data_IF_445737304449
#
_entry.id   IF_445737304449
#
_cell.length_a   1.000
_cell.length_b   1.000
_cell.length_c   1.000
_cell.angle_alpha   90.00
_cell.angle_beta   90.00
_cell.angle_gamma   90.00
#
_symmetry.space_group_name_H-M   'P 1'
#
loop_
_entity.id
_entity.type
_entity.pdbx_description
1 polymer ?
#
# COMPACT_ATOMS: atom_id res chain seq x y z
N UNK A 1 -22.37 -10.86 18.56
CA UNK A 1 -21.18 -11.39 18.53
C UNK A 1 -19.73 -10.58 18.78
N UNK A 2 -18.94 -10.89 19.83
CA UNK A 2 -17.77 -9.84 20.41
C UNK A 2 -17.04 -9.88 19.75
N UNK A 3 -16.22 -8.26 19.40
CA UNK A 3 -15.27 -8.31 17.99
C UNK A 3 -14.08 -8.88 17.73
N UNK A 4 -14.12 -9.87 19.27
CA UNK A 4 -12.66 -10.31 19.69
C UNK A 4 -12.14 -11.31 18.75
N UNK A 5 -13.14 -11.92 17.28
CA UNK A 5 -12.71 -12.58 16.31
C UNK A 5 -11.46 -12.36 15.62
N UNK A 6 -11.78 -11.11 15.14
CA UNK A 6 -10.68 -10.00 14.20
C UNK A 6 -9.07 -10.03 14.74
N UNK A 7 -9.18 -10.38 15.92
CA UNK A 7 -7.21 -10.56 15.88
C UNK A 7 -6.60 -11.56 15.58
N UNK A 8 -6.96 -12.34 14.73
CA UNK A 8 -6.15 -12.85 14.32
C UNK A 8 -6.38 -12.23 12.62
N UNK A 9 -6.02 -11.39 12.67
CA UNK A 9 -5.69 -10.71 11.07
C UNK A 9 -4.31 -11.62 10.57
N UNK A 10 -4.11 -12.61 9.85
CA UNK A 10 -3.06 -12.86 9.11
C UNK A 10 -2.63 -11.96 8.01
N UNK A 11 -1.63 -12.19 8.48
CA UNK A 11 -0.53 -10.96 7.08
C UNK A 11 -1.17 -11.30 6.19
N UNK A 12 -1.57 -12.31 5.51
CA UNK A 12 -1.94 -12.59 4.40
C UNK A 12 -3.42 -10.86 3.86
N UNK A 13 -4.30 -10.87 4.85
CA UNK A 13 -5.16 -10.14 4.93
C UNK A 13 -4.57 -8.67 4.80
N UNK A 14 -3.35 -8.50 5.59
CA UNK A 14 -2.86 -7.00 5.54
C UNK A 14 -2.32 -7.25 3.99
N UNK A 15 -1.99 -7.90 3.45
CA UNK A 15 -1.24 -7.92 2.42
C UNK A 15 -2.22 -7.51 1.09
N UNK A 16 -3.35 -8.17 1.29
CA UNK A 16 -4.70 -7.81 0.52
C UNK A 16 -5.35 -6.71 1.04
N UNK A 17 -4.78 -6.03 1.83
CA UNK A 17 -5.50 -4.11 2.29
C UNK A 17 -6.58 -4.05 3.01
N UNK A 18 -6.73 -5.76 3.42
CA UNK A 18 -8.51 -5.60 4.35
C UNK A 18 -8.03 -4.86 5.38
N UNK A 19 -9.27 -4.17 6.38
CA UNK A 19 -9.52 -3.58 7.04
C UNK A 19 -8.00 -2.43 7.69
N UNK A 20 -7.48 -2.57 6.11
CA UNK A 20 -6.36 -0.76 6.21
C UNK A 20 -6.79 0.11 5.12
N UNK A 21 -6.18 0.88 4.83
CA UNK A 21 -6.88 2.21 4.57
C UNK A 21 -5.32 2.94 4.50
N UNK A 22 -4.89 3.56 2.55
CA UNK A 22 -3.71 4.48 2.62
C UNK A 22 -4.46 6.13 3.36
N UNK A 23 -3.44 6.98 3.35
CA UNK A 23 -3.40 8.18 4.46
C UNK A 23 -4.64 8.78 3.34
N UNK A 24 -4.73 8.71 2.05
CA UNK A 24 -5.35 9.17 0.92
C UNK A 24 -6.97 8.97 0.78
N UNK A 25 -7.11 7.63 1.70
CA UNK A 25 -8.45 6.76 1.41
C UNK A 25 -9.18 7.18 2.76
N UNK A 26 -8.26 6.76 3.55
CA UNK A 26 -8.47 7.08 4.90
C UNK A 26 -9.34 8.66 5.27
N UNK A 27 -8.15 9.96 4.20
CA UNK A 27 -9.14 11.28 4.37
C UNK A 27 -10.12 11.62 3.60
N UNK A 28 -10.32 10.59 2.64
CA UNK A 28 -11.69 10.60 1.66
C UNK A 28 -13.00 9.98 2.41
N UNK A 29 -12.36 8.77 3.40
CA UNK A 29 -13.11 8.35 3.98
C UNK A 29 -14.35 8.93 5.09
N UNK A 30 -13.36 9.74 6.20
CA UNK A 30 -13.43 10.43 7.14
C UNK A 30 -14.11 11.61 6.32
N UNK A 31 -13.80 12.77 5.40
CA UNK A 31 -14.62 13.25 4.81
C UNK A 31 -15.79 13.25 4.16
N UNK A 32 -16.44 12.07 3.82
CA UNK A 32 -17.48 11.47 3.67
C UNK A 32 -18.22 11.02 4.53
N UNK A 33 -17.78 10.67 5.73
CA UNK A 33 -18.65 10.17 6.99
C UNK A 33 -19.02 11.80 7.88
N UNK A 34 -18.02 12.62 7.78
CA UNK A 34 -18.19 14.10 8.65
C UNK A 34 -19.69 14.53 7.91
N UNK A 35 -19.44 14.46 6.61
CA UNK A 35 -20.68 15.02 5.59
C UNK A 35 -21.96 14.47 6.06
N UNK A 36 -22.11 12.94 5.71
CA UNK A 36 -23.15 12.43 6.25
C UNK A 36 -23.49 12.50 7.25
N UNK A 37 -22.88 12.84 8.18
CA UNK A 37 -23.10 12.94 9.54
C UNK A 37 -23.40 14.41 10.28
N UNK A 38 -23.45 15.58 8.93
CA UNK A 38 -23.88 16.79 9.38
C UNK A 38 -22.62 17.51 9.73
N UNK A 39 -21.31 17.21 10.03
CA UNK A 39 -20.17 18.30 10.04
C UNK A 39 -19.95 18.68 8.89
N UNK A 40 -20.12 18.57 7.86
CA UNK A 40 -19.78 19.74 6.53
C UNK A 40 -21.11 20.18 6.01
N UNK A 41 -20.99 21.35 6.29
CA UNK A 41 -22.54 22.13 5.19
C UNK A 41 -21.63 22.06 4.06
N UNK A 42 -22.90 21.48 2.91
CA UNK A 42 -22.15 22.08 1.38
C UNK A 42 -23.95 22.54 0.98
N UNK A 43 -23.67 23.18 -0.36
CA UNK A 43 -24.87 23.67 -1.40
C UNK A 43 -26.00 22.69 -1.22
N UNK A 44 -27.07 22.52 -0.86
CA UNK A 44 -28.47 21.62 -0.83
C UNK A 44 -28.81 21.31 -2.10
N UNK A 45 -28.31 21.88 -3.26
CA UNK A 45 -28.49 21.36 -4.94
C UNK A 45 -28.51 19.90 -4.94
N UNK A 46 -27.49 18.94 -4.37
CA UNK A 46 -27.15 17.73 -5.26
C UNK A 46 -27.66 16.62 -4.20
N UNK A 47 -28.43 15.94 -4.62
CA UNK A 47 -28.75 14.53 -3.98
C UNK A 47 -27.73 13.27 -4.13
N UNK A 48 -26.96 13.12 -3.40
CA UNK A 48 -25.56 12.73 -3.82
C UNK A 48 -26.12 11.00 -2.95
N UNK A 49 -27.20 9.64 -4.25
CA UNK A 49 -27.43 8.56 -4.14
C UNK A 49 -25.43 7.98 -3.80
N UNK A 50 -25.77 7.25 -2.85
CA UNK A 50 -24.68 6.17 -1.98
C UNK A 50 -23.71 6.88 -1.97
N UNK A 51 -23.68 7.76 -1.27
CA UNK A 51 -23.06 8.83 -0.58
C UNK A 51 -21.03 8.62 -0.61
N UNK A 52 -21.05 7.33 -0.37
CA UNK A 52 -19.58 6.64 0.12
C UNK A 52 -18.88 6.29 -0.82
N UNK A 53 -19.97 6.33 -1.79
CA UNK A 53 -18.61 5.85 -3.43
C UNK A 53 -18.73 6.82 -4.39
N UNK A 54 -19.42 7.42 -3.67
CA UNK A 54 -19.56 8.84 -4.94
C UNK A 54 -18.71 9.80 -4.96
N UNK A 55 -18.00 9.69 -6.73
CA UNK A 55 -17.21 10.37 -7.16
C UNK A 55 -17.04 12.01 -6.92
N UNK A 56 -18.62 12.67 -7.23
CA UNK A 56 -18.31 13.94 -7.51
C UNK A 56 -18.32 14.49 -6.16
N UNK A 57 -19.43 13.77 -5.34
CA UNK A 57 -18.73 14.11 -3.52
C UNK A 57 -17.83 13.96 -3.67
N UNK A 58 -16.71 13.34 -3.81
CA UNK A 58 -15.20 13.41 -3.26
C UNK A 58 -14.29 15.03 -4.06
N UNK A 59 -14.80 15.04 -5.47
CA UNK A 59 -14.87 16.55 -5.94
C UNK A 59 -15.29 17.38 -4.92
N UNK A 60 -16.54 17.66 -4.47
CA UNK A 60 -17.02 18.80 -3.91
C UNK A 60 -16.02 18.73 -2.68
N UNK A 61 -16.32 17.60 -1.55
CA UNK A 61 -15.33 17.75 -0.55
C UNK A 61 -13.62 17.79 -0.84
N UNK A 62 -13.31 18.02 -2.28
CA UNK A 62 -11.89 18.20 -2.14
C UNK A 62 -11.24 18.69 -1.31
N UNK A 63 -11.13 20.50 -1.12
CA UNK A 63 -10.82 20.99 -0.14
C UNK A 63 -10.82 20.27 1.81
N UNK A 64 -12.31 20.12 1.64
CA UNK A 64 -11.85 19.15 3.09
C UNK A 64 -11.05 17.88 3.42
N UNK A 65 -10.65 17.36 2.20
CA UNK A 65 -10.32 16.45 2.18
C UNK A 65 -8.89 16.30 2.38
N UNK A 66 -8.03 17.33 1.53
CA UNK A 66 -7.07 17.77 1.46
C UNK A 66 -6.57 18.38 2.90
N UNK A 67 -7.14 18.92 3.71
CA UNK A 67 -7.47 19.34 5.51
C UNK A 67 -7.36 18.58 5.98
N UNK A 68 -8.17 17.00 5.88
CA UNK A 68 -7.72 16.10 6.55
C UNK A 68 -6.58 15.22 6.18
N UNK A 69 -6.23 15.22 4.78
CA UNK A 69 -4.48 14.57 4.46
C UNK A 69 -3.25 15.30 5.20
N UNK A 70 -3.52 16.42 5.24
CA UNK A 70 -2.11 17.36 6.33
C UNK A 70 -2.32 17.01 7.59
N UNK A 71 -3.50 17.04 8.21
CA UNK A 71 -4.07 16.49 9.40
C UNK A 71 -3.49 15.29 10.16
N UNK A 72 -3.84 13.99 8.70
CA UNK A 72 -3.42 12.69 8.87
C UNK A 72 -2.13 12.99 8.54
N UNK A 73 -1.40 13.16 8.49
CA UNK A 73 0.24 13.02 7.61
C UNK A 73 0.88 13.55 8.88
N UNK A 74 0.31 15.28 9.56
CA UNK A 74 0.87 15.35 10.87
C UNK A 74 0.94 14.65 12.29
N UNK A 75 -0.43 13.82 12.52
CA UNK A 75 -0.84 12.85 13.45
C UNK A 75 0.16 11.76 13.24
N UNK A 76 0.40 10.90 11.92
CA UNK A 76 1.77 10.00 11.42
C UNK A 76 3.02 10.31 12.27
N UNK A 77 3.54 11.78 11.39
CA UNK A 77 4.41 12.70 11.87
C UNK A 77 4.82 12.43 13.52
N UNK A 78 4.00 12.88 14.11
CA UNK A 78 3.91 13.25 15.58
C UNK A 78 4.39 11.87 16.77
N UNK A 79 3.39 10.77 15.54
CA UNK A 79 3.94 9.59 16.31
C UNK A 79 2.23 9.36 17.23
N UNK A 80 1.42 10.19 16.83
CA UNK A 80 0.11 9.95 17.72
C UNK A 80 -1.14 9.48 17.33
N UNK A 81 -0.81 8.87 15.14
CA UNK A 81 -1.46 8.13 14.68
C UNK A 81 -0.64 7.10 14.66
N UNK A 82 -1.02 5.79 14.74
CA UNK A 82 -0.47 4.29 14.50
C UNK A 82 -0.78 4.10 13.09
N UNK A 83 0.10 3.42 12.75
CA UNK A 83 0.32 3.05 11.21
C UNK A 83 1.12 1.32 10.81
N UNK A 84 0.13 0.64 10.35
CA UNK A 84 0.88 -0.68 10.31
C UNK A 84 1.86 -0.56 8.99
N UNK A 85 1.68 0.31 7.83
CA UNK A 85 3.12 0.72 7.25
C UNK A 85 3.25 1.72 6.73
N UNK A 86 4.93 2.11 7.10
CA UNK A 86 4.96 3.53 6.41
C UNK A 86 5.84 3.82 5.63
N UNK A 87 5.41 4.36 4.28
CA UNK A 87 6.21 4.70 3.45
C UNK A 87 6.91 5.99 3.07
N UNK A 88 8.26 6.14 3.29
CA UNK A 88 8.87 7.69 3.03
C UNK A 88 9.36 7.58 1.82
N UNK A 89 9.88 8.56 1.15
CA UNK A 89 10.38 9.33 -0.53
C UNK A 89 11.93 9.16 0.24
N UNK A 90 12.97 9.95 -0.46
CA UNK A 90 13.90 10.18 -0.32
C UNK A 90 13.94 11.43 0.51
N UNK A 91 13.16 12.40 0.53
CA UNK A 91 13.23 13.50 1.23
C UNK A 91 12.55 13.26 2.59
N UNK A 92 12.33 12.08 3.14
CA UNK A 92 11.93 11.88 4.15
C UNK A 92 9.73 11.81 4.41
N UNK A 93 9.69 12.18 3.30
CA UNK A 93 8.47 12.83 3.19
C UNK A 93 6.95 11.14 2.82
N UNK A 94 6.09 11.55 3.70
CA UNK A 94 5.11 10.24 3.17
C UNK A 94 4.83 10.06 2.10
N UNK A 95 4.88 8.77 1.62
CA UNK A 95 4.27 8.61 0.46
C UNK A 95 2.60 8.35 0.57
N UNK A 96 1.71 8.84 0.86
CA UNK A 96 0.54 8.66 1.32
C UNK A 96 -0.32 7.52 0.82
N UNK A 97 0.00 7.32 0.07
CA UNK A 97 -0.59 5.77 -0.94
C UNK A 97 -0.09 4.41 -0.79
N UNK A 98 0.82 4.56 -0.18
CA UNK A 98 1.64 3.56 0.40
C UNK A 98 1.75 3.53 1.56
N UNK A 99 1.60 4.29 2.77
CA UNK A 99 1.20 4.11 3.58
C UNK A 99 -0.14 3.74 4.43
N UNK A 100 -0.06 2.85 5.53
CA UNK A 100 -1.15 2.51 5.71
C UNK A 100 -1.38 2.34 7.32
N UNK A 101 -2.80 2.81 7.70
CA UNK A 101 -3.58 2.64 8.93
C UNK A 101 -4.54 1.75 9.17
N UNK A 102 -4.16 1.08 10.56
CA UNK A 102 -5.43 0.52 10.47
C UNK A 102 -6.36 1.10 10.88
N UNK A 103 -7.90 0.39 10.39
CA UNK A 103 -8.62 1.29 10.20
C UNK A 103 -9.47 1.48 12.35
N UNK A 104 -9.23 0.25 12.76
CA UNK A 104 -9.49 0.11 14.23
C UNK A 104 -8.82 1.44 14.90
N UNK A 105 -7.54 1.74 14.82
CA UNK A 105 -6.98 2.59 15.02
C UNK A 105 -7.00 4.18 14.76
N UNK A 106 -7.46 4.21 13.35
CA UNK A 106 -8.27 5.38 12.79
C UNK A 106 -9.31 6.22 13.50
N UNK A 107 -10.36 4.97 14.05
CA UNK A 107 -11.66 5.22 14.51
C UNK A 107 -11.41 5.55 15.73
N UNK A 108 -10.81 4.97 16.47
CA UNK A 108 -10.22 5.22 18.32
C UNK A 108 -9.28 6.45 17.90
N UNK A 109 -8.53 6.92 16.77
CA UNK A 109 -8.17 8.41 17.02
C UNK A 109 -8.91 9.47 16.71
N UNK A 110 -9.62 9.42 15.57
CA UNK A 110 -11.27 10.19 15.34
C UNK A 110 -12.35 10.05 16.41
N UNK A 111 -12.28 9.06 17.46
CA UNK A 111 -13.01 8.70 18.99
C UNK A 111 -12.78 10.09 19.68
N UNK A 112 -11.34 9.55 19.89
CA UNK A 112 -10.94 11.06 21.07
C UNK A 112 -10.43 12.80 20.74
N UNK A 113 -11.18 12.28 19.36
CA UNK A 113 -11.13 14.34 19.07
C UNK A 113 -12.87 13.95 18.74
N UNK A 114 -13.56 13.46 18.97
CA UNK A 114 -14.99 13.89 19.07
C UNK A 114 -15.29 13.81 17.86
N UNK A 115 -15.12 12.69 16.32
CA UNK A 115 -15.66 12.80 15.11
C UNK A 115 -15.79 11.19 15.13
N UNK A 116 -16.97 11.23 14.97
CA UNK A 116 -17.92 10.21 14.92
C UNK A 116 -17.60 9.52 13.72
N UNK A 117 -17.57 8.75 12.96
CA UNK A 117 -17.84 7.46 11.35
C UNK A 117 -19.07 7.55 10.96
N UNK A 118 -19.89 7.31 12.23
CA UNK A 118 -21.56 7.21 11.78
C UNK A 118 -21.64 6.17 11.31
N UNK A 119 -23.12 6.08 11.59
CA UNK A 119 -23.74 4.59 10.83
C UNK A 119 -22.84 3.96 9.42
N UNK A 120 -23.24 5.06 8.40
CA UNK A 120 -22.50 5.11 7.29
C UNK A 120 -21.00 3.85 7.17
N UNK A 121 -20.56 4.17 7.95
CA UNK A 121 -18.82 3.67 8.03
C UNK A 121 -19.30 2.29 8.32
N UNK A 122 -20.12 1.83 9.46
CA UNK A 122 -20.12 0.46 10.33
C UNK A 122 -21.20 -0.26 9.26
N UNK A 123 -22.14 0.21 8.37
CA UNK A 123 -23.30 -0.41 7.68
C UNK A 123 -22.76 -0.65 6.07
N UNK A 124 -22.04 0.81 5.46
CA UNK A 124 -21.80 0.53 4.13
C UNK A 124 -19.94 0.08 4.22
N UNK A 125 -19.41 0.87 4.63
CA UNK A 125 -17.74 0.63 4.70
C UNK A 125 -17.52 -0.82 5.27
N UNK A 126 -17.93 -1.02 6.82
CA UNK A 126 -17.11 -2.49 7.20
C UNK A 126 -18.25 -3.54 6.59
N UNK A 127 -19.08 -3.04 6.03
CA UNK A 127 -20.24 -4.47 5.77
C UNK A 127 -19.52 -4.88 4.41
N UNK A 128 -19.46 -3.85 3.93
CA UNK A 128 -18.77 -4.43 1.99
C UNK A 128 -17.09 -5.05 2.58
N UNK A 129 -16.16 -4.82 3.25
CA UNK A 129 -15.30 -5.26 4.13
C UNK A 129 -15.31 -6.78 4.15
N UNK A 130 -16.34 -7.00 5.47
CA UNK A 130 -16.58 -8.23 5.83
C UNK A 130 -17.42 -9.64 4.66
N UNK A 131 -17.92 -8.79 4.09
CA UNK A 131 -18.02 -9.24 2.34
C UNK A 131 -17.04 -9.54 1.51
N UNK A 132 -16.03 -8.71 1.44
CA UNK A 132 -14.54 -8.90 0.62
C UNK A 132 -13.99 -10.27 1.35
N UNK A 133 -13.83 -9.89 2.68
CA UNK A 133 -13.29 -10.89 3.45
C UNK A 133 -13.75 -12.46 3.49
N UNK A 134 -15.35 -12.42 3.63
CA UNK A 134 -16.13 -13.84 3.67
C UNK A 134 -15.83 -14.63 2.31
N UNK A 135 -15.76 -13.51 0.83
CA UNK A 135 -15.71 -13.84 -0.54
C UNK A 135 -13.89 -14.71 -0.54
N UNK A 136 -13.03 -13.83 0.33
CA UNK A 136 -11.46 -13.97 -0.15
C UNK A 136 -11.14 -15.05 0.65
N UNK A 137 -11.55 -15.72 2.04
CA UNK A 137 -11.91 -16.71 2.59
C UNK A 137 -11.88 -17.36 1.46
N UNK A 138 -13.80 -17.82 1.19
CA UNK A 138 -14.21 -18.66 0.31
C UNK A 138 -12.78 -19.53 -0.66
N UNK A 139 -12.45 -18.05 -1.47
CA UNK A 139 -11.97 -18.42 -2.63
C UNK A 139 -10.06 -19.31 -2.18
N UNK A 140 -9.60 -19.01 -0.86
CA UNK A 140 -8.64 -19.57 -0.25
C UNK A 140 -8.52 -21.06 -0.26
N UNK A 141 -9.66 -21.03 0.47
CA UNK A 141 -10.08 -22.38 1.07
C UNK A 141 -10.50 -23.20 -0.01
N UNK A 142 -11.15 -22.59 -1.03
CA UNK A 142 -11.15 -23.90 -2.30
C UNK A 142 -9.75 -23.67 -2.93
N UNK A 143 -9.10 -23.01 -3.37
CA UNK A 143 -7.60 -23.53 -3.62
C UNK A 143 -7.00 -24.34 -2.86
N UNK A 144 -7.07 -24.14 -1.64
CA UNK A 144 -6.51 -25.23 -0.84
C UNK A 144 -7.24 -26.42 -0.70
N UNK A 145 -8.44 -26.18 -0.99
CA UNK A 145 -9.00 -27.84 -1.46
C UNK A 145 -8.57 -28.36 -2.56
N UNK A 146 -8.48 -27.59 -3.67
CA UNK A 146 -8.51 -28.02 -5.03
C UNK A 146 -6.86 -28.81 -5.05
N UNK A 147 -5.83 -28.31 -4.11
CA UNK A 147 -4.46 -28.64 -4.14
C UNK A 147 -4.45 -29.75 -3.24
N UNK A 148 -4.95 -29.84 -2.35
CA UNK A 148 -5.40 -31.29 -1.34
C UNK A 148 -5.99 -32.40 -1.79
N UNK A 149 -6.78 -32.24 -2.94
CA UNK A 149 -8.05 -33.15 -3.41
C UNK A 149 -8.41 -33.08 -4.97
N UNK A 150 -7.71 -33.05 -5.47
CA UNK A 150 -7.72 -32.55 -7.27
C UNK A 150 -9.17 -33.32 -8.12
N UNK A 151 -8.79 -34.47 -7.50
CA UNK A 151 -10.01 -35.62 -8.18
C UNK A 151 -11.31 -35.47 -7.90
N UNK A 152 -11.50 -35.13 -6.14
CA UNK A 152 -12.76 -34.84 -5.90
C UNK A 152 -13.37 -33.06 -6.25
N UNK A 153 -12.12 -32.08 -6.12
CA UNK A 153 -12.37 -30.51 -6.88
C UNK A 153 -13.08 -30.96 -8.16
N UNK A 154 -12.36 -31.72 -9.07
CA UNK A 154 -13.44 -32.06 -10.63
C UNK A 154 -14.29 -32.52 -10.59
N UNK A 155 -14.92 -33.35 -9.46
CA UNK A 155 -16.63 -33.81 -9.58
C UNK A 155 -16.78 -32.35 -9.17
N UNK A 156 -16.92 -31.88 -7.86
CA UNK A 156 -17.71 -30.76 -7.32
C UNK A 156 -17.56 -29.71 -7.76
N UNK A 157 -16.44 -29.20 -8.73
CA UNK A 157 -16.32 -27.96 -9.52
C UNK A 157 -17.67 -27.57 -10.67
N UNK A 158 -17.67 -28.84 -11.23
CA UNK A 158 -19.00 -28.60 -12.16
C UNK A 158 -20.53 -28.66 -11.88
N UNK A 159 -20.75 -28.53 -10.66
CA UNK A 159 -21.88 -27.96 -9.83
C UNK A 159 -21.81 -26.68 -9.15
N UNK A 160 -20.67 -26.04 -8.74
CA UNK A 160 -20.29 -24.96 -8.09
C UNK A 160 -20.53 -23.61 -9.17
N UNK A 161 -20.44 -24.23 -10.47
CA UNK A 161 -19.89 -22.85 -11.12
C UNK A 161 -20.73 -21.47 -11.31
N UNK A 162 -22.13 -22.11 -11.33
CA UNK A 162 -23.21 -21.29 -11.49
C UNK A 162 -23.62 -20.04 -10.62
N UNK A 163 -23.57 -20.63 -9.30
CA UNK A 163 -23.03 -19.46 -7.99
C UNK A 163 -21.93 -18.74 -7.68
N UNK A 164 -20.93 -19.12 -8.11
CA UNK A 164 -19.35 -18.34 -8.73
C UNK A 164 -19.54 -17.29 -9.62
N UNK A 165 -20.60 -17.10 -10.28
CA UNK A 165 -20.46 -16.24 -11.72
C UNK A 165 -20.92 -14.71 -11.16
N UNK A 166 -22.12 -14.82 -10.24
CA UNK A 166 -22.88 -13.65 -9.77
C UNK A 166 -21.60 -12.78 -8.63
N UNK A 167 -21.30 -13.21 -8.04
CA UNK A 167 -19.83 -12.95 -6.96
C UNK A 167 -18.72 -12.41 -7.83
N UNK A 168 -18.50 -12.73 -8.82
CA UNK A 168 -17.62 -12.81 -9.64
C UNK A 168 -17.59 -11.32 -10.75
N UNK A 169 -18.73 -11.46 -11.35
CA UNK A 169 -19.33 -10.68 -12.17
C UNK A 169 -19.48 -8.69 -10.87
N UNK A 170 -19.80 -9.14 -9.76
CA UNK A 170 -19.94 -7.79 -8.81
C UNK A 170 -18.35 -7.70 -8.19
N UNK A 171 -17.28 -8.75 -7.77
CA UNK A 171 -16.08 -8.41 -7.72
C UNK A 171 -14.92 -7.96 -8.66
N UNK A 172 -15.54 -8.51 -9.47
CA UNK A 172 -14.87 -7.76 -11.19
C UNK A 172 -15.52 -6.47 -11.52
N UNK A 173 -16.33 -5.81 -11.10
CA UNK A 173 -16.59 -4.15 -11.17
C UNK A 173 -15.80 -3.81 -10.35
N UNK A 174 -15.84 -4.05 -8.92
CA UNK A 174 -15.31 -3.56 -7.95
C UNK A 174 -13.56 -2.95 -8.36
N UNK A 175 -12.98 -4.69 -8.45
CA UNK A 175 -11.44 -4.47 -9.30
C UNK A 175 -11.26 -3.39 -10.84
N UNK A 176 -12.16 -3.06 -11.43
CA UNK A 176 -12.08 -2.71 -12.78
C UNK A 176 -11.93 -1.02 -11.78
N UNK A 177 -13.14 -1.01 -11.37
CA UNK A 177 -13.18 0.33 -10.48
C UNK A 177 -11.50 0.97 -9.76
N UNK A 178 -11.31 -0.35 -9.37
CA UNK A 178 -9.86 0.36 -8.55
C UNK A 178 -8.83 0.21 -9.45
N UNK A 179 -8.58 -0.05 -10.73
CA UNK A 179 -7.51 -0.38 -11.88
C UNK A 179 -7.31 0.57 -12.59
N UNK A 180 -8.71 1.56 -12.81
CA UNK A 180 -9.03 2.85 -13.37
C UNK A 180 -8.20 4.16 -11.64
N UNK A 181 -8.33 3.92 -11.01
CA UNK A 181 -7.18 4.49 -10.07
C UNK A 181 -5.31 4.19 -9.92
N UNK A 182 -5.51 2.82 -10.63
CA UNK A 182 -3.68 3.10 -10.54
C UNK A 182 -3.38 4.28 -11.39
N UNK A 183 -2.64 5.40 -10.32
CA UNK A 183 -1.85 6.40 -10.62
C UNK A 183 -1.24 5.67 -11.38
N UNK A 184 -0.30 5.55 -12.58
CA UNK A 184 0.91 5.01 -12.94
C UNK A 184 1.54 6.46 -12.18
N UNK A 185 2.40 5.96 -11.02
CA UNK A 185 3.30 7.19 -10.77
C UNK A 185 4.70 7.34 -11.63
N UNK A 186 4.05 8.28 -12.46
CA UNK A 186 5.06 8.59 -13.43
C UNK A 186 6.94 8.75 -12.98
N UNK A 187 7.09 7.92 -12.30
CA UNK A 187 8.87 7.93 -11.88
C UNK A 187 9.13 8.96 -12.51
N UNK A 188 9.52 10.24 -11.44
CA UNK A 188 10.22 11.40 -11.83
C UNK A 188 11.98 10.49 -12.02
N UNK A 189 12.21 10.97 -13.29
CA UNK A 189 13.57 10.48 -13.93
C UNK A 189 14.59 11.35 -12.72
N UNK A 190 15.38 10.39 -12.26
CA UNK A 190 16.08 10.97 -11.26
C UNK A 190 17.47 12.13 -11.75
N UNK A 191 17.31 13.50 -11.29
CA UNK A 191 18.32 14.28 -11.76
C UNK A 191 19.63 14.15 -12.00
N UNK A 192 20.55 14.90 -12.45
CA UNK A 192 21.98 14.65 -13.02
C UNK A 192 22.79 14.27 -11.66
N UNK A 193 22.47 14.91 -10.74
CA UNK A 193 23.36 15.24 -9.51
C UNK A 193 22.79 14.00 -8.67
N UNK A 194 21.21 13.83 -8.15
CA UNK A 194 20.84 12.91 -7.65
C UNK A 194 21.15 11.23 -7.97
N UNK A 195 21.46 11.00 -9.15
CA UNK A 195 22.23 9.78 -9.67
C UNK A 195 23.84 9.94 -9.69
N UNK A 196 24.01 10.81 -9.06
CA UNK A 196 25.56 10.88 -9.13
C UNK A 196 25.33 10.50 -7.51
N UNK A 197 25.06 11.39 -6.97
CA UNK A 197 25.06 11.04 -5.42
C UNK A 197 25.24 9.25 -4.25
N UNK A 198 23.53 8.84 -5.38
CA UNK A 198 23.36 7.72 -5.48
C UNK A 198 23.85 6.75 -5.30
N UNK A 199 24.94 6.93 -6.92
CA UNK A 199 26.14 6.09 -7.22
C UNK A 199 27.19 6.24 -6.24
N UNK A 200 27.39 7.21 -5.67
CA UNK A 200 28.83 7.22 -5.08
C UNK A 200 28.38 6.57 -3.36
N UNK A 201 27.59 6.82 -2.79
CA UNK A 201 26.83 6.43 -1.88
C UNK A 201 26.98 4.55 -1.91
N UNK A 202 26.25 4.30 -3.40
CA UNK A 202 26.41 3.07 -3.49
C UNK A 202 27.80 2.46 -3.32
N UNK A 203 28.97 2.90 -4.11
CA UNK A 203 30.23 2.38 -4.20
C UNK A 203 30.96 2.60 -2.77
N UNK A 204 30.49 3.89 -2.15
CA UNK A 204 30.90 3.44 -0.81
C UNK A 204 30.84 2.82 0.42
N UNK A 205 29.50 2.00 0.35
CA UNK A 205 29.13 0.84 0.64
C UNK A 205 29.37 -0.45 0.50
N UNK A 206 30.09 -0.10 -1.07
CA UNK A 206 30.25 -1.51 -1.58
C UNK A 206 31.74 -1.60 -1.15
N UNK A 207 32.51 -0.26 -0.70
CA UNK A 207 33.65 -0.58 -0.40
C UNK A 207 34.28 -1.27 0.80
N UNK A 208 33.59 -0.06 1.52
CA UNK A 208 33.38 -0.09 3.60
C UNK A 208 32.61 -1.57 3.52
N UNK A 209 31.76 -2.20 3.49
CA UNK A 209 30.93 -3.39 4.17
C UNK A 209 31.46 -4.57 3.07
N UNK A 210 31.85 -4.72 1.85
CA UNK A 210 31.90 -5.77 1.05
C UNK A 210 33.39 -6.04 0.28
N UNK A 211 33.98 -4.66 0.96
CA UNK A 211 35.94 -4.81 0.63
C UNK A 211 35.65 -4.66 -0.93
N UNK A 212 34.82 -4.52 -2.13
CA UNK A 212 34.85 -4.64 -3.49
C UNK A 212 36.04 -3.09 -3.49
N UNK A 213 37.15 -3.77 -4.59
CA UNK A 213 38.12 -3.47 -5.06
C UNK A 213 37.93 -3.03 -6.76
N UNK A 214 38.19 -2.00 -6.74
CA UNK A 214 38.46 -1.52 -8.63
C UNK A 214 39.05 -2.10 -8.86
N UNK A 215 40.14 -2.81 -8.64
CA UNK A 215 41.30 -2.90 -9.19
C UNK A 215 41.86 -4.43 -9.21
N UNK A 216 41.25 -5.31 -8.27
CA UNK A 216 41.10 -6.54 -8.14
C UNK A 216 39.46 -7.11 -8.76
N UNK A 217 39.23 -7.23 -9.80
CA UNK A 217 38.09 -8.56 -10.05
C UNK A 217 36.74 -7.81 -9.53
N UNK A 218 35.97 -6.86 -10.13
CA UNK A 218 34.74 -7.05 -9.32
C UNK A 218 33.36 -7.76 -9.56
N UNK A 219 34.07 -8.93 -10.14
CA UNK A 219 32.79 -9.80 -10.18
C UNK A 219 32.88 -10.89 -9.08
N UNK A 220 33.24 -10.85 -8.09
CA UNK A 220 32.95 -11.91 -6.64
C UNK A 220 32.30 -11.35 -5.41
N UNK A 221 31.87 -9.20 -5.90
CA UNK A 221 31.42 -9.33 -5.02
C UNK A 221 29.89 -8.68 -4.98
N UNK A 222 29.62 -8.96 -6.55
CA UNK A 222 28.21 -8.04 -6.80
C UNK A 222 27.35 -9.42 -6.13
N UNK A 223 27.47 -10.62 -6.27
CA UNK A 223 26.29 -11.80 -5.81
C UNK A 223 26.03 -11.70 -4.44
N UNK A 224 27.66 -11.45 -3.31
CA UNK A 224 27.11 -11.20 -2.37
C UNK A 224 26.19 -9.72 -1.86
N UNK A 225 26.81 -8.84 -2.49
CA UNK A 225 25.74 -7.58 -2.15
C UNK A 225 24.12 -7.88 -2.76
N UNK A 226 24.06 -8.83 -4.05
CA UNK A 226 22.73 -9.16 -4.19
C UNK A 226 22.43 -9.61 -3.03
N UNK A 227 22.76 -10.94 -2.79
CA UNK A 227 22.20 -11.63 -1.35
C UNK A 227 21.97 -10.80 -0.21
N UNK A 228 22.86 -10.13 0.38
CA UNK A 228 22.12 -9.11 1.56
C UNK A 228 21.24 -8.32 1.10
N UNK A 229 21.30 -7.43 -0.31
CA UNK A 229 19.62 -6.86 -0.83
C UNK A 229 18.67 -7.81 -0.92
N UNK A 230 18.93 -8.82 -1.53
CA UNK A 230 17.56 -9.89 -0.97
C UNK A 230 17.06 -10.42 -0.08
N UNK A 231 18.46 -10.30 1.13
CA UNK A 231 17.76 -10.72 2.37
C UNK A 231 17.20 -9.95 3.49
N UNK A 232 17.36 -8.96 2.93
CA UNK A 232 17.46 -7.66 4.20
C UNK A 232 16.08 -6.29 3.80
N UNK A 233 16.37 -5.91 2.16
CA UNK A 233 15.34 -5.49 1.72
C UNK A 233 13.98 -6.05 0.99
N UNK A 234 13.84 -7.43 0.82
CA UNK A 234 13.26 -8.09 -0.32
C UNK A 234 13.30 -7.40 -1.50
N UNK A 235 13.85 -6.88 -2.14
CA UNK A 235 13.98 -6.26 -3.56
C UNK A 235 14.76 -7.59 -4.49
N UNK A 236 14.34 -7.61 -5.23
CA UNK A 236 14.41 -8.17 -6.21
C UNK A 236 15.29 -8.11 -7.89
N UNK A 237 16.63 -7.89 -7.57
CA UNK A 237 17.12 -7.29 -8.68
C UNK A 237 18.33 -8.60 -9.26
N UNK A 238 18.61 -7.93 -10.57
CA UNK A 238 19.44 -9.00 -11.13
C UNK A 238 20.74 -8.49 -10.91
N UNK A 239 22.29 -9.24 -10.58
CA UNK A 239 23.18 -9.59 -10.07
C UNK A 239 23.91 -8.67 -11.61
N UNK A 240 23.55 -8.50 -13.00
CA UNK A 240 24.60 -7.84 -14.07
C UNK A 240 23.74 -6.18 -13.86
N UNK A 241 22.72 -6.18 -13.21
CA UNK A 241 22.06 -4.73 -12.72
C UNK A 241 23.40 -4.16 -11.79
N UNK A 242 23.33 -4.94 -9.91
CA UNK A 242 24.60 -4.59 -9.41
C UNK A 242 26.03 -4.03 -10.06
N UNK A 243 26.20 -5.14 -11.14
CA UNK A 243 27.16 -5.03 -11.91
C UNK A 243 27.42 -3.40 -12.64
N UNK A 244 26.37 -3.00 -13.32
CA UNK A 244 26.10 -2.45 -14.07
C UNK A 244 26.46 -0.93 -13.15
N UNK A 245 25.57 -1.29 -12.39
CA UNK A 245 25.89 0.45 -11.72
C UNK A 245 27.00 0.54 -10.69
N UNK A 246 28.03 -0.70 -10.00
CA UNK A 246 29.11 -0.46 -9.94
C UNK A 246 30.17 0.11 -10.41
N UNK A 247 30.31 -0.38 -11.85
CA UNK A 247 30.96 -0.10 -12.95
C UNK A 247 30.25 1.85 -13.30
N UNK A 248 29.19 2.12 -13.28
CA UNK A 248 29.00 3.47 -13.44
C UNK A 248 29.50 4.44 -12.32
N UNK A 249 29.33 4.43 -10.81
CA UNK A 249 29.74 4.57 -9.75
C UNK A 249 31.49 4.55 -9.59
N UNK A 250 31.90 3.92 -10.13
CA UNK A 250 33.66 3.68 -10.44
C UNK A 250 33.80 5.00 -11.15
N UNK A 251 33.14 5.06 -11.77
CA UNK A 251 33.83 6.23 -12.73
C UNK A 251 33.62 7.32 -12.22
N UNK A 252 33.06 8.05 -11.02
CA UNK A 252 32.60 8.92 -9.87
C UNK A 252 33.92 8.82 -8.76
N UNK A 253 34.29 7.88 -8.30
CA UNK A 253 35.43 8.40 -7.61
C UNK A 253 36.88 9.11 -7.95
N UNK A 254 37.37 9.41 -6.96
CA UNK A 254 38.42 10.89 -7.29
C UNK A 254 39.60 9.62 -7.99
N UNK A 255 40.58 9.89 -8.96
CA UNK A 255 41.79 8.73 -9.40
C UNK A 255 42.91 9.34 -8.13
N UNK A 256 42.61 8.40 -7.48
CA UNK A 256 43.95 8.54 -6.21
C UNK A 256 45.36 8.80 -7.37
N UNK A 257 45.46 9.65 -7.13
CA UNK A 257 47.25 10.14 -7.49
C UNK A 257 47.58 9.46 -6.42
N UNK A 258 48.47 8.87 -7.02
CA UNK A 258 49.66 8.30 -5.77
C UNK A 258 50.57 9.41 -5.26
N UNK A 259 50.13 9.85 -4.08
CA UNK A 259 51.17 10.38 -3.35
C UNK A 259 52.47 9.66 -2.67
#
# INVERSE_FOLDING_TARGET
MTYNSLYYRNTILVDLGIGTLNITEAAKLVAKCMYCEGYIEMEADKDYDNHLFNKELEHDLSSKIKELLDTLINAINKGTLPTIIVKRNLDETLITEETFIDIDDLEKWLEERNVNLGSLYHDDYLGIQEDILTLAQSIINEEKFKRSSPKEYKKLSAQYYENKLYWFEQYSELLERNKNNNITVKEKPFHKKEKQSLLKLFIGLAISNYGYDSVLNGDIKASEILSDIVLHSGISIDEDTVRKFLKQALKLLPEINEV
#
